data_IF_036417553586
#
_entry.id   IF_036417553586
#
_cell.length_a   1.000
_cell.length_b   1.000
_cell.length_c   1.000
_cell.angle_alpha   90.00
_cell.angle_beta   90.00
_cell.angle_gamma   90.00
#
_symmetry.space_group_name_H-M   'P 1'
#
loop_
_entity.id
_entity.type
_entity.pdbx_description
1 polymer ?
#
# COMPACT_ATOMS: atom_id res chain seq x y z
N UNK A 1 -17.79 -20.91 66.11
CA UNK A 1 -18.87 -19.85 64.82
C UNK A 1 -18.54 -19.70 63.79
N UNK A 2 -18.64 -20.24 62.53
CA UNK A 2 -17.91 -20.48 61.38
C UNK A 2 -19.26 -19.77 60.34
N UNK A 3 -18.78 -18.48 60.20
CA UNK A 3 -19.45 -17.48 59.66
C UNK A 3 -19.02 -16.28 58.65
N UNK A 4 -17.68 -16.14 58.60
CA UNK A 4 -16.99 -15.29 58.15
C UNK A 4 -16.17 -15.48 57.04
N UNK A 5 -15.92 -16.60 56.27
CA UNK A 5 -15.28 -16.85 55.02
C UNK A 5 -15.97 -16.77 53.59
N UNK A 6 -17.50 -16.69 53.60
CA UNK A 6 -18.07 -16.69 52.26
C UNK A 6 -18.45 -15.63 52.07
N UNK A 7 -17.67 -14.30 52.92
CA UNK A 7 -18.03 -12.82 52.36
C UNK A 7 -16.50 -12.24 51.62
N UNK A 8 -15.42 -12.98 51.80
CA UNK A 8 -14.53 -12.44 51.26
C UNK A 8 -13.71 -12.99 50.06
N UNK A 9 -14.63 -14.44 49.36
CA UNK A 9 -14.35 -15.03 48.19
C UNK A 9 -15.62 -13.65 46.98
N UNK A 10 -16.20 -13.54 47.80
CA UNK A 10 -17.27 -12.65 46.57
C UNK A 10 -16.37 -10.96 46.55
N UNK A 11 -16.28 -10.75 47.46
CA UNK A 11 -15.00 -9.40 46.70
C UNK A 11 -14.37 -9.69 46.02
N UNK A 12 -12.91 -10.82 46.13
CA UNK A 12 -12.38 -10.88 44.90
C UNK A 12 -12.46 -11.08 43.35
N UNK A 13 -13.85 -11.92 43.73
CA UNK A 13 -14.41 -11.97 42.36
C UNK A 13 -14.72 -10.60 41.22
N UNK A 14 -15.17 -9.42 41.65
CA UNK A 14 -15.42 -8.28 41.83
C UNK A 14 -14.27 -7.45 40.78
N UNK A 15 -13.26 -7.92 41.95
CA UNK A 15 -12.36 -6.43 41.23
C UNK A 15 -11.29 -7.19 40.08
N UNK A 16 -10.88 -8.55 39.70
CA UNK A 16 -10.37 -8.87 38.54
C UNK A 16 -10.55 -8.78 36.78
N UNK A 17 -12.55 -8.54 37.35
CA UNK A 17 -13.34 -8.31 36.31
C UNK A 17 -12.75 -7.14 35.40
N UNK A 18 -12.61 -5.73 36.13
CA UNK A 18 -12.08 -4.70 35.28
C UNK A 18 -10.92 -4.55 34.77
N UNK A 19 -10.13 -5.54 35.71
CA UNK A 19 -8.47 -6.04 35.15
C UNK A 19 -8.51 -6.58 33.93
N UNK A 20 -9.16 -7.79 33.71
CA UNK A 20 -9.44 -8.64 33.01
C UNK A 20 -10.07 -7.94 31.46
N UNK A 21 -11.18 -6.48 31.81
CA UNK A 21 -11.64 -6.35 30.45
C UNK A 21 -10.88 -5.40 29.97
N UNK A 22 -9.96 -4.54 30.95
CA UNK A 22 -8.43 -3.34 30.64
C UNK A 22 -7.61 -4.23 29.82
N UNK A 23 -7.43 -5.44 30.43
CA UNK A 23 -6.00 -6.41 29.47
C UNK A 23 -6.50 -6.32 28.32
N UNK A 24 -8.29 -7.08 28.06
CA UNK A 24 -8.23 -7.71 26.86
C UNK A 24 -8.87 -6.37 26.00
N UNK A 25 -9.22 -5.45 26.72
CA UNK A 25 -8.81 -4.14 25.71
C UNK A 25 -8.31 -3.81 24.92
N UNK A 26 -6.33 -3.55 26.24
CA UNK A 26 -5.19 -3.75 25.51
C UNK A 26 -5.04 -4.53 24.47
N UNK A 27 -4.99 -5.77 24.40
CA UNK A 27 -4.64 -6.68 23.59
C UNK A 27 -5.09 -6.76 22.49
N UNK A 28 -6.52 -6.30 22.66
CA UNK A 28 -7.39 -5.76 21.44
C UNK A 28 -6.95 -4.27 20.28
N UNK A 29 -6.53 -3.37 21.26
CA UNK A 29 -5.93 -2.27 20.80
C UNK A 29 -4.78 -2.84 19.95
N UNK A 30 -3.86 -3.55 20.79
CA UNK A 30 -2.74 -3.94 20.61
C UNK A 30 -2.88 -4.71 19.16
N UNK A 31 -3.79 -5.84 19.16
CA UNK A 31 -3.49 -6.21 17.77
C UNK A 31 -3.93 -5.84 16.53
N UNK A 32 -5.18 -4.99 17.18
CA UNK A 32 -5.97 -3.87 15.77
C UNK A 32 -4.85 -3.29 15.25
N UNK A 33 -3.90 -2.38 16.28
CA UNK A 33 -2.52 -1.33 15.95
C UNK A 33 -1.67 -2.40 15.41
N UNK A 34 -1.33 -3.67 15.25
CA UNK A 34 -0.55 -4.99 14.74
C UNK A 34 -1.37 -5.22 13.30
N UNK A 35 -2.36 -5.80 13.03
CA UNK A 35 -2.94 -5.91 12.18
C UNK A 35 -2.37 -5.21 10.68
N UNK A 36 -2.52 -3.44 10.79
CA UNK A 36 -2.33 -3.34 9.39
C UNK A 36 -0.45 -3.46 8.79
N UNK A 37 0.13 -3.55 10.36
CA UNK A 37 1.48 -4.23 9.77
C UNK A 37 2.20 -5.21 8.94
N UNK A 38 0.93 -6.24 8.92
CA UNK A 38 1.01 -7.58 8.46
C UNK A 38 1.48 -7.59 6.79
N UNK A 39 0.85 -6.74 6.66
CA UNK A 39 0.88 -6.70 4.89
C UNK A 39 2.59 -6.04 4.41
N UNK A 40 2.37 -4.97 4.26
CA UNK A 40 4.16 -4.67 4.96
C UNK A 40 5.57 -5.77 5.27
N UNK A 41 4.99 -5.99 6.35
CA UNK A 41 6.16 -7.12 6.51
C UNK A 41 6.02 -8.28 5.53
N UNK A 42 4.89 -9.11 5.02
CA UNK A 42 4.55 -9.88 4.04
C UNK A 42 4.92 -9.82 2.83
N UNK A 43 5.42 -8.26 2.33
CA UNK A 43 5.60 -7.49 1.13
C UNK A 43 7.51 -7.80 1.21
N UNK A 44 7.48 -6.95 2.42
CA UNK A 44 9.31 -6.97 3.07
C UNK A 44 9.81 -8.61 2.28
N UNK A 45 8.94 -9.59 2.85
CA UNK A 45 9.56 -10.69 2.92
C UNK A 45 9.79 -11.06 1.76
N UNK A 46 8.43 -11.01 0.60
CA UNK A 46 8.67 -11.26 -0.62
C UNK A 46 9.39 -10.77 -1.74
N UNK A 47 9.61 -9.36 -1.27
CA UNK A 47 10.83 -8.59 -1.80
C UNK A 47 12.42 -9.31 -1.42
N UNK A 48 12.44 -9.28 -0.45
CA UNK A 48 13.82 -9.59 -0.16
C UNK A 48 14.03 -11.08 -0.33
N UNK A 49 13.10 -12.25 0.03
CA UNK A 49 13.29 -12.63 -0.93
C UNK A 49 13.79 -13.16 -1.82
N UNK A 50 12.67 -12.61 -3.27
CA UNK A 50 13.11 -12.44 -4.86
C UNK A 50 14.33 -11.42 -4.92
N UNK A 51 14.65 -10.87 -4.26
CA UNK A 51 16.10 -9.77 -4.62
C UNK A 51 17.57 -10.52 -4.29
N UNK A 52 17.23 -11.54 -2.61
CA UNK A 52 18.31 -12.44 -2.49
C UNK A 52 19.30 -12.82 -3.46
N UNK A 53 18.58 -13.67 -4.39
CA UNK A 53 19.79 -14.34 -5.29
C UNK A 53 21.36 -13.15 -5.89
N UNK A 54 20.22 -12.16 -6.46
CA UNK A 54 20.87 -11.22 -7.30
C UNK A 54 21.71 -10.37 -6.06
N UNK A 55 21.82 -10.20 -4.87
CA UNK A 55 22.34 -9.88 -3.78
C UNK A 55 23.31 -10.83 -3.68
N UNK A 56 23.06 -12.09 -3.57
CA UNK A 56 24.36 -13.11 -3.39
C UNK A 56 24.74 -13.08 -4.72
N UNK A 57 24.65 -13.16 -5.61
CA UNK A 57 25.32 -13.14 -6.95
C UNK A 57 26.31 -11.92 -6.76
N UNK A 58 26.05 -10.71 -6.56
CA UNK A 58 26.72 -9.34 -6.38
C UNK A 58 27.95 -9.87 -5.11
N UNK A 59 27.52 -10.01 -4.20
CA UNK A 59 28.11 -10.77 -2.67
C UNK A 59 29.58 -11.31 -3.25
N UNK A 60 29.19 -12.00 -3.83
CA UNK A 60 30.37 -13.56 -4.61
C UNK A 60 31.21 -12.71 -5.83
N UNK A 61 30.92 -12.09 -6.48
CA UNK A 61 31.67 -12.03 -8.06
C UNK A 61 32.00 -9.84 -7.40
N UNK A 62 31.66 -9.18 -6.78
CA UNK A 62 31.80 -8.22 -6.81
C UNK A 62 32.98 -7.89 -5.49
N UNK A 63 32.29 -8.00 -4.32
CA UNK A 63 33.10 -8.16 -2.95
C UNK A 63 33.72 -9.32 -2.38
N UNK A 64 34.33 -10.28 -2.82
CA UNK A 64 34.90 -11.55 -2.43
C UNK A 64 35.49 -11.18 -0.66
N UNK A 65 36.04 -10.21 -0.28
CA UNK A 65 37.13 -9.49 0.96
C UNK A 65 36.23 -9.26 1.80
N UNK A 66 34.80 -8.60 1.78
CA UNK A 66 34.47 -7.85 2.38
C UNK A 66 33.75 -8.99 4.08
N UNK A 67 35.01 -9.31 4.53
CA UNK A 67 34.84 -9.31 6.10
C UNK A 67 33.65 -9.44 6.86
N UNK A 68 33.02 -7.93 6.47
CA UNK A 68 31.92 -7.27 7.24
C UNK A 68 30.46 -7.33 7.01
N UNK A 69 29.90 -7.98 5.30
CA UNK A 69 28.37 -7.87 5.10
C UNK A 69 28.08 -6.48 4.74
N UNK A 70 28.72 -5.09 4.72
CA UNK A 70 27.59 -4.10 5.19
C UNK A 70 27.38 -3.08 3.92
N UNK A 71 28.70 -3.34 3.65
CA UNK A 71 28.72 -2.49 1.98
C UNK A 71 27.74 -3.08 0.87
N UNK A 72 27.87 -4.27 0.78
CA UNK A 72 27.02 -5.19 0.03
C UNK A 72 25.70 -4.86 0.05
N UNK A 73 25.36 -5.26 1.65
CA UNK A 73 23.92 -5.25 2.05
C UNK A 73 23.53 -3.82 1.92
N UNK A 74 23.94 -2.42 1.85
CA UNK A 74 23.70 -1.51 2.01
C UNK A 74 23.70 -1.15 0.41
N UNK A 75 24.36 -1.69 -0.53
CA UNK A 75 24.35 -1.17 -2.18
C UNK A 75 22.74 -2.48 -2.53
N UNK A 76 23.02 -3.24 -2.32
CA UNK A 76 21.67 -4.29 -2.35
C UNK A 76 20.52 -3.92 -2.21
N UNK A 77 20.08 -3.10 -0.56
CA UNK A 77 18.97 -2.49 -0.26
C UNK A 77 18.64 -1.06 -1.09
N UNK A 78 20.05 -0.40 -1.61
CA UNK A 78 19.89 0.96 -2.10
C UNK A 78 19.07 0.23 -3.69
N UNK A 79 19.59 -0.82 -3.76
CA UNK A 79 19.29 -0.89 -5.54
C UNK A 79 17.61 -1.15 -5.11
N UNK A 80 17.13 -1.96 -4.32
CA UNK A 80 15.85 -2.21 -3.79
C UNK A 80 15.28 -0.58 -3.53
N UNK A 81 15.95 0.10 -2.78
CA UNK A 81 15.17 1.47 -2.76
C UNK A 81 15.00 2.02 -4.18
N UNK A 82 15.49 1.97 -4.68
CA UNK A 82 15.84 2.52 -6.23
C UNK A 82 14.46 1.80 -7.14
N UNK A 83 14.89 0.62 -7.29
CA UNK A 83 13.70 0.03 -8.32
C UNK A 83 12.00 -0.12 -7.37
N UNK A 84 12.00 0.61 -5.97
CA UNK A 84 10.42 0.64 -5.43
C UNK A 84 10.39 1.63 -5.45
N UNK A 85 10.84 2.81 -5.05
CA UNK A 85 10.63 4.27 -4.08
C UNK A 85 10.54 4.98 -5.94
N UNK A 86 11.55 4.60 -7.28
CA UNK A 86 11.69 5.59 -8.25
C UNK A 86 9.95 5.49 -8.68
N UNK A 87 9.68 4.44 -9.11
CA UNK A 87 8.43 4.35 -9.54
C UNK A 87 7.14 4.15 -8.58
N UNK A 88 7.23 3.84 -7.23
CA UNK A 88 6.48 4.77 -6.79
C UNK A 88 5.82 6.56 -6.32
N UNK A 89 7.31 6.84 -6.36
CA UNK A 89 7.31 8.29 -5.93
C UNK A 89 6.41 9.04 -8.03
N UNK A 90 7.04 8.31 -9.12
CA UNK A 90 6.57 8.94 -10.53
C UNK A 90 5.60 8.04 -10.32
N UNK A 91 5.00 7.01 -9.98
CA UNK A 91 3.07 6.92 -9.80
C UNK A 91 2.29 8.06 -8.80
N UNK A 92 2.82 8.54 -8.16
CA UNK A 92 2.66 9.05 -7.20
C UNK A 92 2.16 10.47 -8.22
N UNK A 93 3.36 10.86 -8.35
CA UNK A 93 3.64 12.18 -9.01
C UNK A 93 2.31 12.40 -9.69
N UNK A 94 2.49 11.16 -11.18
CA UNK A 94 1.31 11.31 -11.71
C UNK A 94 0.16 11.39 -11.23
N UNK A 95 -0.19 10.53 -10.33
CA UNK A 95 -1.46 10.35 -9.92
C UNK A 95 -1.96 11.61 -9.18
N UNK A 96 -0.92 12.27 -8.27
CA UNK A 96 -1.58 13.61 -7.98
C UNK A 96 -1.53 15.00 -9.06
N UNK A 97 -1.11 15.02 -9.93
CA UNK A 97 -0.98 15.65 -10.78
C UNK A 97 -2.18 15.71 -11.58
N UNK A 98 -2.82 14.22 -12.04
CA UNK A 98 -3.86 14.08 -12.85
C UNK A 98 -5.31 14.25 -11.87
N UNK A 99 -5.05 14.28 -10.37
CA UNK A 99 -6.14 14.42 -9.00
C UNK A 99 -6.34 15.50 -9.19
N UNK A 100 -5.52 16.40 -9.05
CA UNK A 100 -5.42 17.80 -9.00
C UNK A 100 -5.71 18.62 -10.29
N UNK A 101 -5.53 18.05 -11.61
CA UNK A 101 -6.31 18.71 -12.62
C UNK A 101 -7.71 18.17 -12.80
N UNK A 102 -7.90 17.16 -12.59
CA UNK A 102 -9.18 16.88 -12.25
C UNK A 102 -9.93 17.27 -10.99
N UNK A 103 -9.64 18.01 -9.67
CA UNK A 103 -9.93 18.82 -8.95
C UNK A 103 -10.43 19.96 -9.51
N UNK A 104 -9.33 20.97 -10.23
CA UNK A 104 -9.13 22.14 -10.84
C UNK A 104 -10.49 21.88 -11.81
N UNK A 105 -10.48 20.92 -12.79
CA UNK A 105 -11.55 21.29 -13.53
C UNK A 105 -13.40 21.05 -13.31
N UNK A 106 -13.31 20.25 -12.05
CA UNK A 106 -14.80 19.84 -11.51
C UNK A 106 -14.95 21.79 -10.71
N UNK A 107 -13.56 22.09 -9.92
CA UNK A 107 -14.03 23.60 -9.19
C UNK A 107 -14.11 24.42 -10.10
N UNK A 108 -13.95 24.28 -11.19
CA UNK A 108 -14.01 25.72 -12.69
C UNK A 108 -15.33 25.50 -12.76
N UNK A 109 -15.80 24.26 -13.30
CA UNK A 109 -17.28 23.80 -13.37
C UNK A 109 -17.94 24.37 -12.66
N UNK A 110 -17.94 23.66 -11.02
CA UNK A 110 -18.85 24.77 -10.19
C UNK A 110 -18.79 25.66 -9.79
N UNK A 111 -18.11 26.21 -10.42
CA UNK A 111 -18.07 27.77 -10.09
C UNK A 111 -18.60 28.97 -11.06
N UNK A 112 -18.57 28.56 -12.56
CA UNK A 112 -18.88 28.87 -13.45
C UNK A 112 -20.56 28.77 -13.63
N UNK A 113 -20.81 27.16 -13.13
CA UNK A 113 -22.56 27.18 -12.93
C UNK A 113 -22.99 27.74 -11.36
N UNK A 114 -22.23 28.43 -10.45
CA UNK A 114 -23.40 29.05 -9.75
C UNK A 114 -22.56 30.77 -10.02
N UNK A 115 -21.87 31.05 -10.72
CA UNK A 115 -22.01 33.02 -10.70
C UNK A 115 -23.25 33.32 -12.25
N UNK A 116 -22.99 32.52 -12.83
CA UNK A 116 -23.65 32.89 -13.97
C UNK A 116 -25.06 31.81 -14.60
N UNK A 117 -25.72 32.28 -14.68
CA UNK A 117 -27.31 31.29 -15.07
C UNK A 117 -26.74 30.31 -16.86
N UNK A 118 -25.52 29.99 -16.82
CA UNK A 118 -25.15 29.37 -18.19
C UNK A 118 -23.76 28.98 -17.97
N UNK A 119 -23.28 27.92 -18.34
CA UNK A 119 -22.45 26.82 -18.16
C UNK A 119 -20.62 27.38 -19.11
N UNK A 120 -20.20 28.58 -18.12
CA UNK A 120 -19.19 28.89 -19.02
C UNK A 120 -17.80 28.06 -18.76
N UNK A 121 -17.52 27.19 -20.10
CA UNK A 121 -16.83 26.29 -20.49
C UNK A 121 -15.55 26.41 -20.81
N UNK A 122 -15.28 27.67 -20.90
CA UNK A 122 -14.20 28.35 -21.59
C UNK A 122 -12.76 27.97 -21.53
N UNK A 123 -12.37 27.82 -20.14
CA UNK A 123 -11.40 27.08 -19.45
C UNK A 123 -11.10 25.75 -19.52
N UNK A 124 -11.89 25.07 -19.63
CA UNK A 124 -11.77 23.66 -19.75
C UNK A 124 -12.13 22.80 -21.06
N UNK A 125 -12.40 23.23 -22.06
CA UNK A 125 -12.47 22.74 -23.52
C UNK A 125 -11.96 23.63 -24.48
N UNK A 126 -11.00 23.29 -25.60
CA UNK A 126 -10.55 23.54 -26.61
C UNK A 126 -12.13 25.02 -27.26
N UNK A 127 -11.26 25.88 -27.79
CA UNK A 127 -12.87 26.65 -28.42
C UNK A 127 -13.75 26.34 -29.18
N UNK A 128 -13.43 25.24 -30.01
CA UNK A 128 -14.02 24.75 -30.75
C UNK A 128 -15.59 23.78 -29.96
N UNK A 129 -15.41 23.31 -28.98
CA UNK A 129 -15.87 22.56 -27.81
C UNK A 129 -16.96 23.33 -27.16
N UNK A 130 -16.45 24.47 -26.16
CA UNK A 130 -16.92 25.14 -25.95
C UNK A 130 -18.40 25.82 -27.04
N UNK A 131 -18.18 26.51 -28.10
CA UNK A 131 -18.48 26.82 -29.47
C UNK A 131 -19.94 25.85 -29.67
N UNK A 132 -19.36 24.48 -29.93
CA UNK A 132 -20.46 23.26 -29.62
C UNK A 132 -21.24 23.74 -28.96
N UNK A 133 -20.92 23.10 -27.72
CA UNK A 133 -21.44 23.34 -26.41
C UNK A 133 -22.77 24.27 -26.06
N UNK A 134 -21.99 25.63 -26.45
CA UNK A 134 -23.03 26.91 -26.08
C UNK A 134 -23.77 26.73 -27.42
N UNK A 135 -23.95 26.29 -28.69
CA UNK A 135 -25.40 26.15 -29.30
C UNK A 135 -25.83 24.95 -29.22
N UNK A 136 -25.38 24.26 -28.51
CA UNK A 136 -26.76 23.28 -28.52
C UNK A 136 -27.41 23.30 -27.21
N UNK A 137 -26.94 24.15 -26.38
CA UNK A 137 -27.20 24.51 -24.68
C UNK A 137 -28.56 25.40 -25.16
N UNK A 138 -28.35 26.63 -25.86
CA UNK A 138 -29.49 27.31 -26.33
C UNK A 138 -30.62 27.45 -27.43
N UNK A 139 -29.84 25.72 -28.10
CA UNK A 139 -30.83 25.09 -28.94
C UNK A 139 -31.85 24.21 -28.05
N UNK A 140 -31.45 23.54 -26.55
CA UNK A 140 -32.20 22.46 -26.03
C UNK A 140 -31.90 22.90 -24.66
N UNK A 141 -32.75 23.69 -23.81
CA UNK A 141 -32.15 24.59 -22.20
C UNK A 141 -32.30 23.02 -21.39
N UNK A 142 -33.28 21.80 -21.71
CA UNK A 142 -32.92 20.58 -21.08
C UNK A 142 -31.46 20.65 -20.45
N UNK A 143 -30.73 20.77 -21.88
CA UNK A 143 -29.18 20.17 -21.70
C UNK A 143 -28.70 21.18 -20.00
N UNK A 144 -28.95 21.89 -20.04
CA UNK A 144 -28.61 22.94 -18.84
C UNK A 144 -28.63 22.32 -17.61
N UNK A 145 -30.00 21.91 -17.34
CA UNK A 145 -30.52 21.04 -16.06
C UNK A 145 -30.16 19.64 -16.13
N UNK A 146 -29.58 19.13 -17.22
CA UNK A 146 -28.92 17.42 -16.50
C UNK A 146 -27.96 17.62 -16.35
N UNK A 147 -27.13 19.17 -17.23
CA UNK A 147 -25.45 19.35 -16.74
C UNK A 147 -25.77 19.48 -15.21
N UNK A 148 -26.35 20.62 -14.95
CA UNK A 148 -26.28 20.78 -13.47
C UNK A 148 -26.37 19.61 -12.37
N UNK A 149 -27.82 18.44 -12.69
CA UNK A 149 -28.14 17.10 -12.52
C UNK A 149 -26.67 16.60 -11.90
N UNK A 150 -26.48 16.43 -12.99
CA UNK A 150 -24.57 15.19 -13.53
C UNK A 150 -23.72 15.83 -12.62
N UNK A 151 -23.46 17.32 -12.21
CA UNK A 151 -22.79 17.77 -11.51
C UNK A 151 -22.50 17.75 -10.26
N UNK A 152 -23.98 18.00 -9.67
CA UNK A 152 -24.86 17.77 -7.91
C UNK A 152 -24.29 16.11 -7.89
N UNK A 153 -24.77 15.40 -8.42
CA UNK A 153 -24.66 13.66 -8.29
C UNK A 153 -23.42 13.46 -8.68
N UNK A 154 -22.47 13.81 -9.52
CA UNK A 154 -21.13 12.84 -9.91
C UNK A 154 -19.61 14.73 -9.06
N UNK A 155 -19.96 15.44 -8.32
CA UNK A 155 -18.98 15.97 -7.97
C UNK A 155 -18.73 16.05 -6.64
N UNK A 156 -19.76 15.23 -5.72
CA UNK A 156 -19.66 14.61 -4.36
C UNK A 156 -18.50 12.97 -4.17
N UNK A 157 -18.60 12.51 -5.77
CA UNK A 157 -18.25 11.36 -6.20
C UNK A 157 -16.58 11.92 -6.56
N UNK A 158 -16.53 12.71 -7.55
CA UNK A 158 -15.08 12.91 -7.81
C UNK A 158 -14.46 13.51 -6.48
N UNK A 159 -14.96 14.45 -5.45
CA UNK A 159 -14.83 15.00 -4.34
C UNK A 159 -14.09 13.59 -3.55
N UNK A 160 -14.86 12.82 -3.35
CA UNK A 160 -14.17 11.79 -2.53
C UNK A 160 -13.19 10.85 -3.32
N UNK A 161 -12.96 10.67 -4.53
CA UNK A 161 -12.22 9.85 -5.20
C UNK A 161 -10.54 11.12 -4.63
N UNK A 162 -10.77 12.23 -5.13
CA UNK A 162 -9.69 13.06 -4.61
C UNK A 162 -8.81 13.02 -3.81
N UNK A 163 -10.46 13.46 -2.25
CA UNK A 163 -9.73 13.01 -1.14
C UNK A 163 -9.31 11.85 -0.73
N UNK A 164 -10.10 10.63 -1.31
CA UNK A 164 -9.19 9.01 -0.87
C UNK A 164 -7.90 9.24 -1.99
N UNK A 165 -8.14 9.92 -2.54
CA UNK A 165 -5.79 9.57 -3.10
C UNK A 165 -5.12 10.41 -2.16
N UNK A 166 -5.51 11.49 -1.68
CA UNK A 166 -4.82 12.47 -0.67
C UNK A 166 -4.77 11.90 0.75
N UNK A 167 -5.85 11.34 1.40
CA UNK A 167 -5.39 10.44 2.45
C UNK A 167 -5.47 9.41 2.60
N UNK A 168 -4.86 8.53 1.23
CA UNK A 168 -4.70 7.36 1.16
C UNK A 168 -2.54 7.25 1.11
N UNK A 169 -2.35 8.74 0.16
CA UNK A 169 -1.13 8.97 0.09
C UNK A 169 -0.24 8.55 1.25
N UNK A 170 -0.78 9.18 2.75
CA UNK A 170 0.11 8.73 3.66
C UNK A 170 0.53 7.89 3.96
N UNK A 171 -0.66 6.83 3.92
CA UNK A 171 -1.23 5.66 4.32
C UNK A 171 0.33 4.75 3.13
N UNK A 172 0.34 5.01 2.31
CA UNK A 172 1.47 4.52 1.29
C UNK A 172 2.79 4.58 1.74
N UNK A 173 2.85 5.79 1.61
CA UNK A 173 4.28 6.51 2.48
C UNK A 173 4.62 5.54 3.53
N UNK A 174 4.15 5.46 4.18
CA UNK A 174 3.98 4.78 5.71
C UNK A 174 4.38 3.20 5.72
N UNK A 175 4.03 3.13 4.52
CA UNK A 175 3.66 0.94 4.27
C UNK A 175 5.07 1.17 3.24
N UNK A 176 5.59 2.22 2.75
CA UNK A 176 6.46 2.25 1.63
C UNK A 176 7.88 1.95 2.55
N UNK A 177 8.18 3.09 3.65
CA UNK A 177 8.92 2.94 4.65
C UNK A 177 9.00 1.89 4.95
N UNK A 178 8.19 1.31 5.73
CA UNK A 178 8.37 0.27 6.49
C UNK A 178 8.68 -1.35 5.74
N UNK A 179 8.34 -1.13 4.20
CA UNK A 179 8.61 -2.14 3.23
C UNK A 179 10.43 -2.04 3.41
N UNK A 180 10.76 -0.75 3.44
CA UNK A 180 11.98 -0.81 2.85
C UNK A 180 13.24 -0.82 4.15
N UNK A 181 12.46 -0.20 5.15
CA UNK A 181 13.24 -0.55 6.45
C UNK A 181 13.51 -2.41 7.03
N UNK A 182 12.13 -3.06 6.46
CA UNK A 182 12.14 -4.09 6.92
C UNK A 182 13.05 -5.09 6.14
N UNK A 183 12.64 -4.39 4.48
CA UNK A 183 13.58 -5.19 3.96
C UNK A 183 15.52 -5.05 4.20
N UNK A 184 15.46 -3.94 3.79
CA UNK A 184 16.93 -3.86 4.70
C UNK A 184 17.37 -4.89 5.46
N UNK A 185 16.73 -5.24 6.60
CA UNK A 185 17.08 -5.69 7.64
C UNK A 185 17.46 -7.32 7.55
N UNK A 186 15.99 -7.76 6.62
CA UNK A 186 15.79 -9.06 6.10
C UNK A 186 16.72 -9.35 5.32
N UNK A 187 17.74 -8.78 4.59
CA UNK A 187 18.49 -8.90 3.15
C UNK A 187 19.99 -8.82 4.19
N UNK A 188 19.85 -8.56 4.85
CA UNK A 188 21.17 -8.22 5.82
C UNK A 188 21.37 -9.13 6.46
N UNK A 189 20.28 -9.11 7.64
CA UNK A 189 20.43 -10.11 8.73
C UNK A 189 20.29 -11.35 8.47
N UNK A 190 19.29 -12.02 7.21
CA UNK A 190 18.15 -12.73 7.20
C UNK A 190 19.02 -14.54 7.01
N UNK A 191 20.62 -14.34 6.93
CA UNK A 191 20.68 -15.71 7.91
C UNK A 191 21.15 -16.09 8.74
N UNK A 192 20.99 -14.68 9.84
CA UNK A 192 20.64 -14.86 11.22
C UNK A 192 19.92 -14.91 11.82
N UNK A 193 18.56 -14.18 11.10
CA UNK A 193 17.29 -14.45 11.42
C UNK A 193 17.16 -15.62 10.83
N UNK A 194 17.13 -16.59 10.20
CA UNK A 194 16.68 -17.89 9.92
C UNK A 194 17.81 -18.43 10.78
N UNK A 195 18.62 -18.26 11.33
CA UNK A 195 19.17 -18.63 12.01
C UNK A 195 18.72 -19.37 13.59
N UNK A 196 17.92 -18.01 14.19
CA UNK A 196 17.37 -17.77 15.35
C UNK A 196 15.33 -18.51 14.78
N UNK A 197 15.05 -18.11 14.10
CA UNK A 197 13.80 -19.12 13.85
C UNK A 197 14.01 -20.55 13.64
N UNK A 198 15.07 -20.79 12.95
CA UNK A 198 15.55 -22.79 13.31
C UNK A 198 15.42 -22.59 14.72
N UNK A 199 16.00 -22.20 15.62
CA UNK A 199 16.38 -22.55 17.05
C UNK A 199 15.48 -22.38 17.58
N UNK A 200 14.20 -21.24 17.73
CA UNK A 200 13.31 -21.52 17.94
C UNK A 200 12.02 -22.60 17.99
N UNK A 201 12.02 -23.08 16.38
CA UNK A 201 11.03 -24.19 16.49
C UNK A 201 11.30 -25.82 16.83
N UNK A 202 10.63 -26.05 18.26
CA UNK A 202 10.79 -27.23 18.78
C UNK A 202 10.42 -28.50 17.59
N UNK A 203 10.89 -28.23 16.41
CA UNK A 203 10.77 -29.49 15.25
C UNK A 203 12.23 -30.24 15.53
N UNK A 204 12.22 -31.98 15.09
CA UNK A 204 13.21 -32.73 15.02
C UNK A 204 13.86 -32.07 13.59
N UNK A 205 15.56 -32.52 13.42
CA UNK A 205 15.94 -31.39 12.64
C UNK A 205 16.11 -31.82 11.13
N UNK A 206 15.78 -33.06 10.98
CA UNK A 206 15.17 -33.75 9.94
C UNK A 206 14.07 -33.19 9.14
N UNK A 207 12.77 -33.10 10.24
CA UNK A 207 11.87 -32.60 9.86
C UNK A 207 12.06 -30.77 9.62
N UNK A 208 12.51 -30.25 10.57
CA UNK A 208 12.68 -28.79 10.41
C UNK A 208 13.26 -28.30 9.22
N UNK A 209 14.38 -29.12 8.36
CA UNK A 209 15.02 -29.15 7.39
C UNK A 209 13.95 -29.00 5.84
N UNK A 210 13.08 -29.98 6.08
CA UNK A 210 11.98 -30.49 5.52
C UNK A 210 11.07 -29.29 5.44
N UNK A 211 11.17 -28.49 6.33
CA UNK A 211 9.65 -27.76 6.63
C UNK A 211 10.19 -26.91 5.76
N UNK A 212 11.52 -25.84 5.90
CA UNK A 212 12.18 -24.93 5.62
C UNK A 212 12.66 -24.76 3.87
N UNK A 213 12.69 -26.21 3.51
CA UNK A 213 12.70 -26.67 2.18
C UNK A 213 11.47 -25.93 1.40
N UNK A 214 10.76 -26.93 2.08
CA UNK A 214 9.09 -26.59 1.62
C UNK A 214 8.40 -25.39 1.12
N UNK A 215 8.89 -24.56 2.32
CA UNK A 215 8.25 -22.84 2.58
C UNK A 215 9.38 -22.35 1.46
N UNK A 216 10.71 -22.32 1.20
CA UNK A 216 11.28 -22.27 0.04
C UNK A 216 10.88 -22.41 -1.15
N UNK A 217 10.58 -23.27 -1.81
CA UNK A 217 9.94 -23.97 -2.70
C UNK A 217 8.60 -23.34 -3.34
N UNK A 218 7.22 -23.25 -1.91
CA UNK A 218 6.19 -22.66 -1.93
C UNK A 218 6.89 -20.95 -2.54
N UNK A 219 6.99 -20.23 -1.49
CA UNK A 219 7.87 -18.57 -1.96
C UNK A 219 8.15 -18.67 -3.31
N UNK A 220 9.46 -19.23 -3.96
CA UNK A 220 9.79 -19.43 -5.07
C UNK A 220 8.72 -19.85 -6.57
N UNK A 221 7.84 -20.30 -5.88
CA UNK A 221 6.92 -20.85 -7.19
C UNK A 221 6.19 -19.82 -6.89
N UNK A 222 4.90 -19.01 -6.03
CA UNK A 222 4.74 -17.51 -5.85
C UNK A 222 5.64 -16.17 -6.81
N UNK A 223 6.40 -16.37 -6.09
CA UNK A 223 7.90 -15.04 -6.70
C UNK A 223 7.46 -15.10 -7.88
N UNK A 224 8.04 -16.40 -8.76
CA UNK A 224 8.16 -16.93 -10.59
C UNK A 224 6.82 -16.51 -11.25
N UNK A 225 5.42 -17.16 -10.14
CA UNK A 225 4.06 -16.59 -10.42
C UNK A 225 3.89 -15.38 -10.46
N UNK A 226 4.10 -14.64 -9.57
CA UNK A 226 3.93 -12.62 -9.70
C UNK A 226 5.28 -12.16 -10.81
N UNK A 227 6.13 -12.28 -10.93
CA UNK A 227 6.76 -12.32 -12.13
C UNK A 227 6.70 -12.30 -13.69
N UNK A 228 6.41 -13.75 -13.41
CA UNK A 228 6.02 -13.94 -15.12
C UNK A 228 4.52 -13.34 -15.38
N UNK A 229 3.68 -13.25 -14.50
CA UNK A 229 2.21 -12.73 -14.84
C UNK A 229 2.71 -10.93 -14.84
N UNK A 230 3.26 -10.09 -14.09
CA UNK A 230 4.16 -8.59 -14.25
C UNK A 230 4.79 -8.23 -15.97
N UNK A 231 5.43 -9.05 -15.94
CA UNK A 231 5.95 -9.26 -17.37
C UNK A 231 4.75 -9.34 -18.35
N UNK A 232 4.00 -10.42 -18.19
CA UNK A 232 2.95 -10.40 -19.87
C UNK A 232 2.22 -9.39 -19.96
N UNK A 233 1.48 -8.74 -18.19
CA UNK A 233 0.85 -7.82 -18.05
C UNK A 233 1.49 -6.58 -18.38
N UNK A 234 2.82 -6.30 -18.52
CA UNK A 234 3.44 -5.01 -18.50
C UNK A 234 3.43 -4.96 -19.93
N UNK A 235 3.52 -6.29 -21.07
CA UNK A 235 3.63 -6.36 -22.61
C UNK A 235 2.37 -6.27 -22.80
N UNK A 236 1.11 -6.41 -22.71
CA UNK A 236 -0.05 -5.98 -22.87
C UNK A 236 -0.49 -4.96 -22.20
N UNK A 237 0.31 -4.35 -21.77
CA UNK A 237 -0.86 -3.02 -21.24
C UNK A 237 0.19 -2.15 -21.79
N UNK A 238 1.22 -2.16 -22.24
CA UNK A 238 2.55 -1.51 -23.26
C UNK A 238 1.62 -1.75 -24.61
N UNK A 239 1.52 -2.97 -25.34
CA UNK A 239 0.91 -3.20 -26.63
C UNK A 239 -0.31 -2.40 -26.76
N UNK A 240 -1.34 -2.17 -25.43
CA UNK A 240 -2.53 -1.62 -25.85
C UNK A 240 -2.36 -0.37 -25.49
N UNK A 241 -1.65 -0.03 -25.08
CA UNK A 241 -1.26 1.67 -24.98
C UNK A 241 -1.16 2.32 -26.42
N UNK A 242 -0.01 1.18 -27.03
CA UNK A 242 0.49 1.55 -28.06
C UNK A 242 -0.72 2.19 -29.81
N UNK A 243 -1.79 1.24 -29.07
CA UNK A 243 -2.57 0.86 -29.88
C UNK A 243 -3.94 1.96 -29.55
N UNK A 244 -4.39 2.51 -28.42
CA UNK A 244 -5.01 3.53 -27.91
C UNK A 244 -4.24 4.59 -28.52
#
# INVERSE_FOLDING_TARGET
MPGDNRRTARKLRGWYLPFLLIFLAMAYLAFSVSLPLFPPLAWSVLLSFTVYPAFSWMKRRIFPRSRGGNMPAALATGVIVLVIVIPALFGGYVAAREGIKLYESFSGVLEGIGRSGGIDLTDLFPAYIVDMIRTLTERYPFLEDLAKQLGERLGPMVVSVSRAIVGSTLTIAWNLAVIIVVSFFLIRDGSLIIGYLTDIIPLPSGEREAFFRRAKEILQAVVYGVIVTAFVQGILGAAGWWYA
#
